data_IF_447422015536
#
_entry.id   IF_447422015536
#
_cell.length_a   1.000
_cell.length_b   1.000
_cell.length_c   1.000
_cell.angle_alpha   90.00
_cell.angle_beta   90.00
_cell.angle_gamma   90.00
#
_symmetry.space_group_name_H-M   'P 1'
#
loop_
_entity.id
_entity.type
_entity.pdbx_description
1 polymer ?
#
# COMPACT_ATOMS: atom_id res chain seq x y z
N UNK A 1 5.87 -14.67 28.06
CA UNK A 1 5.96 -13.86 26.77
C UNK A 1 5.18 -13.70 26.21
N UNK A 2 4.59 -12.47 25.80
CA UNK A 2 3.86 -12.55 24.55
C UNK A 2 4.17 -11.65 23.68
N UNK A 3 4.10 -12.43 22.45
CA UNK A 3 4.48 -11.56 21.02
C UNK A 3 3.52 -10.87 20.71
N UNK A 4 3.89 -10.06 19.95
CA UNK A 4 2.86 -8.89 19.57
C UNK A 4 3.16 -8.37 17.98
N UNK A 5 2.14 -8.88 17.26
CA UNK A 5 2.58 -8.31 15.56
C UNK A 5 1.84 -7.21 15.16
N UNK A 6 2.27 -6.49 14.49
CA UNK A 6 1.52 -5.18 14.00
C UNK A 6 1.60 -5.41 12.00
N UNK A 7 0.87 -5.72 11.64
CA UNK A 7 0.30 -5.85 10.32
C UNK A 7 0.02 -4.87 9.96
N UNK A 8 -0.02 -4.31 8.64
CA UNK A 8 -0.20 -2.77 8.38
C UNK A 8 -0.75 -3.43 6.44
N UNK A 9 -1.71 -2.70 6.03
CA UNK A 9 -2.01 -3.74 4.67
C UNK A 9 -1.92 -2.05 3.92
N UNK A 10 -1.15 -2.04 2.94
CA UNK A 10 -1.14 -1.06 1.50
C UNK A 10 -1.75 -1.20 0.45
N UNK A 11 -2.63 -1.09 0.26
CA UNK A 11 -3.64 -0.78 -1.08
C UNK A 11 -4.47 -0.18 -1.64
N UNK A 12 -4.20 0.39 -3.05
CA UNK A 12 -4.66 1.07 -3.41
C UNK A 12 -5.41 0.68 -5.31
N UNK A 13 -6.49 -0.15 -5.68
CA UNK A 13 -6.46 -0.50 -6.93
C UNK A 13 -5.18 0.63 -7.99
N UNK A 14 -5.60 0.51 -9.52
CA UNK A 14 -4.88 1.22 -10.55
C UNK A 14 -5.81 1.96 -10.76
N UNK A 15 -4.80 3.69 -10.58
CA UNK A 15 -5.70 4.92 -10.70
C UNK A 15 -4.67 5.67 -11.46
N UNK A 16 -3.33 5.67 -11.97
CA UNK A 16 -2.91 6.03 -13.05
C UNK A 16 -3.75 6.09 -13.90
N UNK A 17 -3.53 7.11 -14.60
CA UNK A 17 -4.14 7.35 -15.62
C UNK A 17 -5.39 6.93 -16.02
N UNK A 18 -6.15 6.89 -14.72
CA UNK A 18 -7.86 6.96 -14.99
C UNK A 18 -8.90 7.70 -14.11
N UNK A 19 -7.79 9.22 -14.38
CA UNK A 19 -8.97 10.37 -14.00
C UNK A 19 -8.00 10.83 -12.64
N UNK A 20 -8.37 11.75 -12.23
CA UNK A 20 -7.65 13.04 -11.21
C UNK A 20 -8.16 12.96 -10.01
N UNK A 21 -9.91 13.40 -10.11
CA UNK A 21 -10.49 13.99 -9.10
C UNK A 21 -11.83 13.23 -9.64
N UNK A 22 -12.91 12.90 -8.32
CA UNK A 22 -12.53 12.69 -6.98
C UNK A 22 -12.09 11.54 -6.76
N UNK A 23 -11.82 10.60 -7.70
CA UNK A 23 -11.43 8.85 -7.68
C UNK A 23 -10.75 9.08 -8.74
N UNK A 24 -8.55 8.89 -8.48
CA UNK A 24 -8.34 9.13 -9.92
C UNK A 24 -6.39 8.98 -8.86
N UNK A 25 -5.70 9.93 -9.46
CA UNK A 25 -4.18 9.64 -9.26
C UNK A 25 -4.31 10.58 -8.20
N UNK A 26 -5.21 11.43 -7.45
CA UNK A 26 -5.24 12.26 -6.05
C UNK A 26 -5.00 11.12 -4.71
N UNK A 27 -5.98 9.69 -5.27
CA UNK A 27 -5.60 8.87 -3.98
C UNK A 27 -4.77 8.52 -3.55
N UNK A 28 -3.37 8.22 -4.78
CA UNK A 28 -2.32 7.48 -4.41
C UNK A 28 -1.23 8.94 -3.91
N UNK A 29 -1.54 10.14 -4.23
CA UNK A 29 -1.11 11.21 -3.78
C UNK A 29 -1.05 11.30 -2.16
N UNK A 30 -2.81 11.30 -1.90
CA UNK A 30 -3.01 11.38 -0.78
C UNK A 30 -2.42 10.37 0.33
N UNK A 31 -2.63 9.29 -0.33
CA UNK A 31 -2.25 7.75 0.48
C UNK A 31 -0.62 8.28 0.71
N UNK A 32 0.18 8.94 -0.62
CA UNK A 32 1.90 8.91 0.08
C UNK A 32 1.96 9.85 0.85
N UNK A 33 1.35 11.06 0.94
CA UNK A 33 1.21 12.00 1.46
C UNK A 33 1.06 11.95 2.90
N UNK A 34 -0.25 11.25 3.40
CA UNK A 34 -0.94 11.24 4.83
C UNK A 34 -0.98 10.00 5.56
N UNK A 35 0.14 9.05 4.61
CA UNK A 35 0.20 7.71 5.29
C UNK A 35 1.84 7.12 4.78
N UNK A 36 2.26 6.91 3.81
CA UNK A 36 3.94 6.32 3.25
C UNK A 36 4.78 7.38 4.05
N UNK A 37 4.74 8.35 3.60
CA UNK A 37 5.75 9.40 3.75
C UNK A 37 6.00 9.42 5.18
N UNK A 38 4.56 9.86 6.44
CA UNK A 38 4.64 10.07 7.58
C UNK A 38 5.03 8.46 8.31
N UNK A 39 5.05 7.60 7.71
CA UNK A 39 5.46 6.19 8.25
C UNK A 39 6.59 5.89 7.75
N UNK A 40 7.19 6.32 6.82
CA UNK A 40 8.70 6.17 6.43
C UNK A 40 9.09 7.57 7.05
N UNK A 41 8.83 8.50 7.70
CA UNK A 41 9.35 9.53 8.78
C UNK A 41 9.57 9.28 10.52
N UNK A 42 8.69 8.45 10.36
CA UNK A 42 8.92 7.52 11.69
C UNK A 42 9.63 6.39 12.18
N UNK A 43 9.63 5.78 10.91
CA UNK A 43 10.76 4.36 10.54
C UNK A 43 12.22 5.37 10.47
N UNK A 44 12.08 5.98 10.14
CA UNK A 44 13.81 6.25 10.12
C UNK A 44 13.96 6.87 11.31
N UNK A 45 12.73 7.71 12.03
CA UNK A 45 13.30 8.07 13.56
C UNK A 45 13.48 7.10 14.28
N UNK A 46 12.90 6.16 14.09
CA UNK A 46 13.45 4.57 15.60
C UNK A 46 14.26 4.18 14.82
N UNK A 47 14.88 4.13 13.92
CA UNK A 47 16.26 3.43 13.27
C UNK A 47 16.84 4.13 13.70
N UNK A 48 16.70 5.93 13.19
CA UNK A 48 18.23 6.69 13.79
C UNK A 48 18.63 6.33 15.52
N UNK A 49 17.12 6.29 16.47
CA UNK A 49 17.29 6.42 17.83
C UNK A 49 17.87 4.69 17.96
N UNK A 50 18.10 3.80 17.18
CA UNK A 50 18.18 2.71 17.78
C UNK A 50 16.83 1.51 18.56
N UNK A 51 15.57 2.38 18.37
CA UNK A 51 14.69 1.15 18.45
C UNK A 51 14.40 0.41 17.80
N UNK A 52 14.15 -0.89 18.07
CA UNK A 52 13.26 -1.94 17.25
C UNK A 52 11.99 -1.62 17.13
N UNK A 53 11.51 -1.93 15.42
CA UNK A 53 10.48 -1.44 15.23
C UNK A 53 9.79 -2.80 14.41
N UNK A 54 9.83 -3.91 14.91
CA UNK A 54 9.19 -4.93 13.78
C UNK A 54 7.96 -5.09 13.48
N UNK A 55 8.08 -4.69 12.78
CA UNK A 55 6.26 -4.00 12.17
C UNK A 55 6.10 -5.22 10.82
N UNK A 56 4.98 -5.50 10.12
CA UNK A 56 4.69 -6.26 9.21
C UNK A 56 4.38 -5.55 7.63
N UNK A 57 4.77 -4.84 7.12
CA UNK A 57 3.91 -4.29 5.58
C UNK A 57 3.56 -5.19 4.59
N UNK A 58 1.99 -4.76 4.66
CA UNK A 58 1.71 -5.44 3.21
C UNK A 58 2.00 -4.41 2.39
N UNK A 59 2.61 -4.81 0.83
CA UNK A 59 2.34 -3.65 -0.20
C UNK A 59 1.63 -4.73 -1.34
N UNK A 60 1.01 -4.33 -2.12
CA UNK A 60 0.10 -5.13 -2.71
C UNK A 60 0.69 -4.83 -4.05
N UNK A 61 0.93 -5.79 -5.03
CA UNK A 61 1.58 -5.48 -6.12
C UNK A 61 1.25 -4.43 -6.92
N UNK A 62 0.02 -3.84 -7.17
CA UNK A 62 -0.54 -3.07 -7.91
C UNK A 62 0.39 -1.71 -7.88
N UNK A 63 -0.45 -1.55 -5.75
CA UNK A 63 0.28 -0.24 -5.92
C UNK A 63 1.77 0.20 -5.73
N UNK A 64 2.33 -0.62 -5.25
CA UNK A 64 4.28 -0.80 -5.70
C UNK A 64 4.32 -0.23 -6.92
N UNK A 65 3.63 -1.31 -7.60
CA UNK A 65 4.04 -0.70 -8.94
C UNK A 65 3.60 0.87 -9.38
N UNK A 66 2.55 1.00 -8.74
CA UNK A 66 2.56 2.82 -9.48
C UNK A 66 3.24 3.73 -8.70
N UNK A 67 3.43 3.36 -7.35
CA UNK A 67 4.26 4.12 -6.30
C UNK A 67 6.27 4.19 -7.23
N UNK A 68 6.18 2.93 -8.35
CA UNK A 68 7.21 3.39 -8.83
C UNK A 68 7.40 3.47 -10.08
N UNK A 69 6.25 4.05 -10.40
CA UNK A 69 5.93 4.34 -12.20
C UNK A 69 6.26 5.66 -12.00
N UNK A 70 6.70 6.12 -13.03
CA UNK A 70 7.22 7.73 -13.38
C UNK A 70 6.21 8.99 -13.50
N UNK A 71 4.79 8.07 -13.82
CA UNK A 71 3.56 9.08 -13.70
C UNK A 71 3.85 9.32 -12.48
N UNK A 72 3.67 9.03 -11.21
CA UNK A 72 3.37 8.90 -10.20
C UNK A 72 4.47 10.19 -9.60
N UNK A 73 5.57 10.26 -9.87
CA UNK A 73 6.30 10.95 -9.19
C UNK A 73 6.15 12.92 -9.90
N UNK A 74 5.28 12.85 -11.13
CA UNK A 74 4.95 14.10 -11.83
C UNK A 74 3.67 14.18 -11.00
N UNK A 75 3.21 13.46 -10.85
CA UNK A 75 1.39 13.57 -10.44
C UNK A 75 1.60 14.14 -8.74
N UNK A 76 2.67 13.40 -7.88
CA UNK A 76 3.08 14.18 -6.78
C UNK A 76 3.94 15.15 -6.30
N UNK A 77 4.55 15.39 -7.11
CA UNK A 77 5.02 17.18 -7.09
C UNK A 77 4.41 18.07 -7.41
N UNK A 78 3.40 17.80 -8.70
CA UNK A 78 1.89 18.83 -8.96
C UNK A 78 1.15 18.92 -7.67
N UNK A 79 0.66 17.57 -7.09
CA UNK A 79 -0.10 17.79 -5.83
C UNK A 79 0.42 18.53 -4.96
N UNK A 80 1.55 18.33 -4.95
CA UNK A 80 2.23 19.10 -3.58
C UNK A 80 2.46 20.37 -3.49
N UNK A 81 2.95 20.70 -4.77
CA UNK A 81 2.81 22.17 -4.99
C UNK A 81 1.65 22.89 -4.94
N UNK A 82 0.06 22.40 -5.49
CA UNK A 82 -1.00 22.71 -5.60
C UNK A 82 -1.68 22.72 -3.55
N UNK A 83 -1.34 21.75 -3.31
CA UNK A 83 -1.48 22.18 -1.45
C UNK A 83 -0.46 23.17 -0.52
N UNK A 84 0.61 23.51 -1.01
CA UNK A 84 1.31 24.33 -0.82
C UNK A 84 0.81 26.08 -1.12
N UNK A 85 0.17 26.05 -2.59
CA UNK A 85 0.05 26.76 -3.25
C UNK A 85 -1.35 27.16 -2.32
N UNK A 86 -2.75 26.09 -2.42
CA UNK A 86 -3.43 26.47 -1.39
C UNK A 86 -3.38 27.11 0.10
N UNK A 87 -2.27 26.50 0.92
CA UNK A 87 -1.63 26.95 1.85
C UNK A 87 -1.37 28.80 1.78
N UNK A 88 -1.39 29.11 0.23
CA UNK A 88 -0.32 30.50 0.22
C UNK A 88 -2.12 31.42 0.10
N UNK A 89 -3.07 30.74 -0.64
CA UNK A 89 -4.32 31.61 -0.65
C UNK A 89 -5.35 31.25 0.57
N UNK A 90 -4.53 30.00 1.60
CA UNK A 90 -5.38 30.27 2.56
C UNK A 90 -6.33 31.39 3.71
N UNK A 91 -5.27 32.03 3.76
CA UNK A 91 -5.21 33.27 5.05
C UNK A 91 -6.72 33.75 4.59
N UNK A 92 -6.52 34.51 3.22
CA UNK A 92 -7.33 35.83 2.96
C UNK A 92 -8.63 34.95 2.10
N UNK A 93 -9.08 33.40 1.98
CA UNK A 93 -10.45 32.78 1.63
C UNK A 93 -11.05 32.44 2.97
N UNK A 94 -10.16 32.34 4.08
CA UNK A 94 -10.82 31.87 5.33
C UNK A 94 -11.21 33.15 6.01
N UNK A 95 -10.59 34.02 5.57
CA UNK A 95 -11.14 35.48 6.46
C UNK A 95 -12.42 35.69 5.72
N UNK A 96 -12.28 35.39 4.30
CA UNK A 96 -13.70 35.91 3.62
C UNK A 96 -15.00 34.79 4.24
N UNK A 97 -14.96 33.18 4.87
CA UNK A 97 -16.08 32.66 4.70
C UNK A 97 -15.69 32.70 6.40
N UNK A 98 -15.59 33.76 6.92
CA UNK A 98 -15.56 33.76 8.72
C UNK A 98 -14.97 32.78 9.34
N UNK A 99 -14.04 31.60 9.13
CA UNK A 99 -13.02 30.43 9.33
C UNK A 99 -11.55 31.57 10.13
N UNK A 100 -11.16 32.56 10.28
CA UNK A 100 -10.60 33.56 10.60
C UNK A 100 -9.41 32.83 11.74
N UNK A 101 -10.31 32.04 13.26
CA UNK A 101 -9.45 31.11 13.82
C UNK A 101 -8.88 30.48 13.24
N UNK A 102 -9.30 29.27 11.75
CA UNK A 102 -8.26 28.64 11.33
C UNK A 102 -7.15 29.00 10.95
N UNK A 103 -6.43 30.14 10.58
CA UNK A 103 -5.58 31.06 9.93
C UNK A 103 -3.80 30.58 11.04
N UNK A 104 -4.21 30.28 12.37
CA UNK A 104 -2.98 29.49 12.60
C UNK A 104 -2.20 28.13 12.29
N UNK A 105 -3.42 26.93 11.90
CA UNK A 105 -3.08 26.03 11.33
C UNK A 105 -2.61 25.90 9.71
N UNK A 106 -2.91 26.84 9.35
CA UNK A 106 -2.06 26.69 7.59
C UNK A 106 -0.19 26.79 8.07
N UNK A 107 0.37 27.34 9.23
CA UNK A 107 1.51 27.14 9.03
C UNK A 107 2.15 25.95 9.84
N UNK A 108 1.07 25.12 10.35
CA UNK A 108 1.14 23.35 10.80
C UNK A 108 1.19 22.78 9.08
N UNK A 109 0.17 22.78 8.77
CA UNK A 109 0.05 22.31 7.15
C UNK A 109 1.13 22.85 6.25
N UNK A 110 1.82 23.94 6.01
CA UNK A 110 2.62 24.75 5.17
C UNK A 110 4.34 23.55 5.84
N UNK A 111 4.52 23.65 6.98
CA UNK A 111 5.55 22.86 7.68
C UNK A 111 5.54 21.80 7.10
N UNK A 112 4.50 20.43 7.23
CA UNK A 112 3.95 19.51 7.16
C UNK A 112 4.50 19.46 5.82
N UNK A 113 3.67 19.79 4.80
CA UNK A 113 3.77 19.29 3.17
C UNK A 113 5.20 20.07 2.63
N UNK A 114 6.35 20.74 3.18
CA UNK A 114 7.17 21.00 2.74
C UNK A 114 8.59 19.53 3.30
N UNK A 115 8.09 19.38 4.46
CA UNK A 115 8.74 18.55 5.37
C UNK A 115 8.73 16.87 4.50
N UNK A 116 7.31 16.61 4.13
CA UNK A 116 7.08 15.19 4.02
C UNK A 116 7.73 15.65 2.32
N UNK A 117 7.55 16.22 1.68
CA UNK A 117 8.04 16.48 0.38
C UNK A 117 9.65 16.44 0.34
N UNK A 118 9.99 17.07 1.29
CA UNK A 118 11.72 17.27 1.48
C UNK A 118 12.08 15.92 1.75
N UNK A 119 11.11 14.85 2.32
CA UNK A 119 11.72 13.68 3.01
C UNK A 119 11.34 12.53 1.37
N UNK A 120 10.69 12.97 0.52
CA UNK A 120 10.40 12.41 -0.63
C UNK A 120 11.44 12.44 -1.81
N UNK A 121 11.99 13.85 -1.51
CA UNK A 121 13.04 13.90 -2.52
C UNK A 121 14.41 13.33 -1.93
N UNK A 122 14.64 13.66 -0.46
CA UNK A 122 15.80 12.99 -0.04
C UNK A 122 15.67 11.33 -0.31
N UNK A 123 14.84 10.90 -0.58
CA UNK A 123 14.81 9.26 -0.66
C UNK A 123 15.23 8.75 -2.03
N UNK A 124 15.19 10.19 -3.17
CA UNK A 124 15.37 9.89 -4.53
C UNK A 124 14.03 10.06 -5.46
N UNK A 125 12.64 10.36 -4.68
CA UNK A 125 11.74 9.99 -5.33
C UNK A 125 11.04 8.68 -5.54
N UNK A 126 12.03 8.24 -4.63
CA UNK A 126 11.51 6.18 -4.20
C UNK A 126 11.28 5.54 -3.31
N UNK A 127 9.77 5.92 -3.34
CA UNK A 127 9.15 5.49 -1.52
C UNK A 127 9.26 3.70 -1.58
N UNK A 128 9.43 3.16 -2.82
CA UNK A 128 9.38 1.82 -2.79
C UNK A 128 10.47 1.11 -2.36
N UNK A 129 11.48 1.32 -3.31
CA UNK A 129 13.06 1.38 -2.77
C UNK A 129 13.46 2.07 -1.32
N UNK A 130 12.75 3.34 -0.52
CA UNK A 130 13.09 3.29 0.66
C UNK A 130 12.59 2.37 1.52
N UNK A 131 11.21 1.87 1.66
CA UNK A 131 11.11 0.75 2.49
C UNK A 131 11.69 -0.30 2.11
N UNK A 132 12.29 -0.45 0.87
CA UNK A 132 12.81 -2.09 0.59
C UNK A 132 14.05 -2.18 1.39
N UNK A 133 14.77 -0.74 1.73
CA UNK A 133 15.80 -0.22 2.69
C UNK A 133 15.78 -0.98 3.87
N UNK A 134 14.73 -0.41 4.56
CA UNK A 134 14.35 -0.74 5.52
C UNK A 134 13.91 -1.92 5.97
N UNK A 135 13.72 -2.96 4.99
CA UNK A 135 13.71 -4.34 5.05
C UNK A 135 15.11 -4.88 4.94
N UNK A 136 15.80 -4.69 4.04
CA UNK A 136 17.16 -5.41 3.80
C UNK A 136 18.21 -4.65 5.31
N UNK A 137 17.29 -4.05 5.69
CA UNK A 137 18.34 -3.40 7.16
C UNK A 137 17.87 -4.40 8.40
N UNK A 138 16.56 -5.56 8.18
CA UNK A 138 15.98 -6.23 9.22
C UNK A 138 14.61 -5.57 9.87
N UNK A 139 14.54 -3.92 9.64
CA UNK A 139 13.96 -3.58 10.68
C UNK A 139 12.35 -3.66 10.34
N UNK A 140 11.96 -4.26 9.44
CA UNK A 140 10.74 -4.32 9.20
C UNK A 140 10.92 -5.65 7.85
N UNK A 141 9.55 -6.57 8.45
CA UNK A 141 9.07 -7.83 7.13
C UNK A 141 8.00 -6.62 6.00
N UNK A 142 8.94 -6.83 4.76
CA UNK A 142 7.03 -6.40 3.35
C UNK A 142 6.62 -7.98 3.06
N UNK A 143 5.42 -8.21 3.57
CA UNK A 143 4.47 -8.97 2.68
C UNK A 143 4.07 -9.28 1.47
N UNK A 144 4.16 -10.15 0.86
CA UNK A 144 3.32 -9.92 -0.68
C UNK A 144 2.07 -10.01 -0.47
N UNK A 145 1.21 -10.19 -1.89
CA UNK A 145 -0.40 -9.95 -2.18
C UNK A 145 -0.29 -11.00 -3.82
N UNK A 146 -1.59 -11.02 -3.20
CA UNK A 146 -2.26 -11.34 -5.05
C UNK A 146 -2.18 -10.14 -5.70
N UNK A 147 -1.77 -10.28 -7.02
CA UNK A 147 -0.95 -9.41 -8.15
C UNK A 147 -1.82 -8.03 -8.26
N UNK A 148 -3.72 -8.20 -7.95
CA UNK A 148 -4.33 -6.92 -8.41
C UNK A 148 -5.22 -6.65 -7.40
N UNK A 149 -5.18 -7.18 -6.02
CA UNK A 149 -6.03 -7.74 -4.68
C UNK A 149 -7.52 -8.64 -4.82
N UNK A 150 -7.00 -9.53 -6.48
CA UNK A 150 -8.93 -9.57 -6.46
C UNK A 150 -8.99 -10.42 -5.49
N UNK A 151 -10.31 -11.01 -5.36
CA UNK A 151 -10.99 -11.75 -4.15
C UNK A 151 -10.71 -13.34 -4.41
N UNK A 152 -10.14 -13.79 -4.01
CA UNK A 152 -9.69 -14.70 -4.33
C UNK A 152 -10.61 -16.26 -4.16
N UNK A 153 -10.95 -16.04 -3.44
CA UNK A 153 -12.74 -17.22 -2.81
C UNK A 153 -13.52 -17.26 -3.73
N UNK A 154 -13.57 -15.98 -4.69
CA UNK A 154 -14.40 -15.67 -5.58
C UNK A 154 -14.30 -15.93 -7.16
N UNK A 155 -12.84 -16.15 -7.09
CA UNK A 155 -12.42 -16.44 -8.74
C UNK A 155 -13.24 -17.77 -9.36
N UNK A 156 -13.49 -17.89 -10.05
CA UNK A 156 -13.62 -18.90 -11.02
C UNK A 156 -13.00 -19.83 -11.31
N UNK A 157 -11.98 -19.68 -11.60
CA UNK A 157 -10.95 -20.62 -12.00
C UNK A 157 -9.52 -20.60 -11.06
N UNK A 158 -9.25 -21.88 -10.63
CA UNK A 158 -7.93 -22.29 -10.12
C UNK A 158 -6.89 -21.67 -10.81
N UNK A 159 -6.50 -21.75 -11.86
CA UNK A 159 -5.72 -20.92 -12.60
C UNK A 159 -5.81 -19.60 -12.29
N UNK A 160 -6.96 -18.84 -12.36
CA UNK A 160 -6.69 -17.09 -12.05
C UNK A 160 -6.36 -16.89 -10.77
N UNK A 161 -6.81 -17.71 -9.51
CA UNK A 161 -6.34 -17.54 -8.50
C UNK A 161 -4.37 -18.00 -8.50
N UNK A 162 -4.15 -19.01 -8.98
CA UNK A 162 -2.70 -19.14 -8.94
C UNK A 162 -1.90 -18.13 -9.99
N UNK A 163 -2.42 -17.34 -10.86
CA UNK A 163 -1.78 -16.31 -11.72
C UNK A 163 -1.57 -14.92 -10.46
N UNK A 164 -2.84 -14.74 -10.02
CA UNK A 164 -2.84 -13.98 -8.94
C UNK A 164 -1.42 -13.89 -7.80
N UNK A 165 -1.43 -15.30 -7.82
CA UNK A 165 -0.71 -15.37 -6.66
C UNK A 165 0.97 -15.43 -7.11
N UNK A 166 1.30 -16.12 -8.43
CA UNK A 166 2.32 -16.25 -9.12
C UNK A 166 3.31 -14.61 -9.13
N UNK A 167 2.09 -13.94 -10.20
CA UNK A 167 2.52 -12.62 -10.63
C UNK A 167 2.95 -11.69 -9.36
N UNK A 168 2.24 -11.88 -8.40
CA UNK A 168 2.39 -10.98 -7.07
C UNK A 168 3.60 -11.15 -6.50
N UNK A 169 4.05 -12.63 -6.26
CA UNK A 169 5.18 -13.00 -5.65
C UNK A 169 6.62 -12.69 -6.88
N UNK A 170 6.06 -12.51 -8.05
CA UNK A 170 7.38 -12.07 -8.89
C UNK A 170 7.14 -10.54 -8.91
N UNK A 171 6.45 -9.94 -9.05
CA UNK A 171 6.45 -8.45 -8.90
C UNK A 171 7.25 -8.08 -7.29
N UNK A 172 6.35 -8.87 -6.03
CA UNK A 172 7.46 -8.55 -5.03
C UNK A 172 9.09 -8.77 -4.89
N UNK A 173 9.17 -9.84 -5.41
CA UNK A 173 10.95 -9.76 -5.68
C UNK A 173 11.19 -9.15 -6.61
N UNK A 174 10.77 -8.37 -7.84
CA UNK A 174 11.23 -7.22 -8.75
C UNK A 174 11.46 -6.35 -8.28
N UNK A 175 10.58 -5.90 -7.25
CA UNK A 175 10.48 -4.34 -6.69
C UNK A 175 11.47 -4.44 -5.66
N UNK A 176 11.18 -5.51 -4.44
CA UNK A 176 11.61 -5.62 -2.98
C UNK A 176 12.87 -6.69 -2.57
N UNK A 177 13.23 -7.15 -3.90
CA UNK A 177 14.67 -7.86 -3.93
C UNK A 177 14.69 -9.38 -3.60
N UNK A 178 13.31 -9.67 -2.84
CA UNK A 178 13.62 -10.80 -2.38
C UNK A 178 12.34 -11.54 -2.43
N UNK A 179 11.83 -12.63 -2.57
CA UNK A 179 10.83 -13.00 -2.27
C UNK A 179 9.88 -13.33 -0.96
N UNK A 180 8.71 -13.10 -0.71
CA UNK A 180 7.98 -12.90 0.27
C UNK A 180 7.73 -14.05 1.26
N UNK A 181 7.97 -14.00 2.71
CA UNK A 181 7.69 -14.88 3.21
C UNK A 181 6.26 -15.08 3.36
N UNK A 182 5.24 -14.43 3.68
CA UNK A 182 4.11 -13.96 3.95
C UNK A 182 3.19 -13.43 2.71
N UNK A 183 1.83 -13.94 2.79
CA UNK A 183 0.55 -13.04 1.97
C UNK A 183 -0.44 -12.57 2.54
N UNK A 184 -0.52 -11.32 2.45
CA UNK A 184 -1.60 -10.94 2.91
C UNK A 184 -3.05 -11.05 2.05
N UNK A 185 -3.76 -11.68 2.26
CA UNK A 185 -4.97 -12.50 1.58
C UNK A 185 -5.57 -11.60 1.06
N UNK A 186 -5.95 -10.99 0.14
CA UNK A 186 -7.08 -9.40 -0.53
C UNK A 186 -8.60 -10.17 0.36
N UNK A 187 -8.60 -9.08 1.26
CA UNK A 187 -9.71 -9.02 2.24
C UNK A 187 -9.90 -9.98 3.55
N UNK A 188 -8.17 -10.48 3.61
CA UNK A 188 -8.64 -11.95 4.12
C UNK A 188 -9.17 -13.23 3.89
N UNK A 189 -9.64 -12.64 2.56
CA UNK A 189 -10.75 -13.85 2.15
C UNK A 189 -10.79 -15.24 1.82
N UNK A 190 -11.04 -16.05 2.70
CA UNK A 190 -10.25 -17.62 3.16
C UNK A 190 -11.34 -18.36 2.40
N UNK A 191 -11.07 -19.28 1.49
CA UNK A 191 -12.20 -20.70 1.11
C UNK A 191 -10.96 -21.91 1.35
N UNK A 192 -11.49 -22.82 1.67
CA UNK A 192 -11.23 -24.35 2.56
C UNK A 192 -11.33 -25.34 1.09
N UNK A 193 -10.44 -26.41 1.20
CA UNK A 193 -10.59 -26.94 -0.07
C UNK A 193 -12.27 -27.54 -0.13
N UNK A 194 -12.69 -28.06 -0.99
CA UNK A 194 -14.34 -28.36 -0.88
C UNK A 194 -15.07 -28.11 -2.25
N UNK A 195 -16.01 -28.75 -2.50
CA UNK A 195 -17.30 -28.18 -3.45
C UNK A 195 -17.80 -27.00 -3.17
N UNK A 196 -17.52 -25.93 -4.52
CA UNK A 196 -17.81 -24.78 -4.68
C UNK A 196 -18.78 -24.37 -6.04
N UNK A 197 -19.49 -23.20 -5.68
CA UNK A 197 -20.28 -22.74 -6.67
C UNK A 197 -19.66 -21.11 -7.00
N UNK A 198 -19.75 -20.83 -8.38
CA UNK A 198 -19.10 -19.43 -8.30
C UNK A 198 -19.80 -18.65 -8.23
N UNK A 199 -21.17 -19.15 -8.82
CA UNK A 199 -22.36 -18.26 -8.62
C UNK A 199 -23.45 -18.59 -8.09
N UNK A 200 -24.55 -17.20 -7.28
CA UNK A 200 -25.53 -17.64 -6.91
C UNK A 200 -26.63 -18.46 -7.78
N UNK A 201 -27.23 -19.80 -7.25
CA UNK A 201 -27.77 -20.43 -8.12
C UNK A 201 -27.10 -21.87 -8.97
N UNK A 202 -25.97 -21.99 -9.29
CA UNK A 202 -25.19 -22.95 -9.55
C UNK A 202 -25.11 -24.11 -8.62
N UNK A 203 -24.95 -25.35 -9.02
CA UNK A 203 -24.93 -26.37 -8.15
C UNK A 203 -23.66 -26.60 -7.97
N UNK A 204 -22.36 -27.00 -7.11
CA UNK A 204 -21.08 -27.45 -6.54
C UNK A 204 -20.33 -28.21 -8.22
N UNK A 205 -19.82 -27.82 -8.83
CA UNK A 205 -19.87 -28.40 -9.93
C UNK A 205 -18.62 -29.32 -9.76
N UNK A 206 -17.72 -28.94 -8.60
CA UNK A 206 -16.42 -30.00 -8.69
C UNK A 206 -15.80 -29.53 -6.70
N UNK A 207 -15.01 -30.33 -6.78
CA UNK A 207 -13.92 -29.73 -5.24
C UNK A 207 -12.69 -29.13 -5.73
N UNK A 208 -12.71 -27.85 -5.19
CA UNK A 208 -11.72 -26.86 -5.39
C UNK A 208 -10.95 -26.98 -4.65
N UNK A 209 -9.41 -26.77 -4.65
CA UNK A 209 -8.41 -26.25 -3.97
C UNK A 209 -8.82 -25.49 -3.00
N UNK A 210 -8.57 -25.63 -1.60
CA UNK A 210 -8.38 -24.31 -0.71
C UNK A 210 -6.89 -23.40 -0.96
N UNK A 211 -7.47 -22.32 -0.82
CA UNK A 211 -6.83 -21.04 -0.92
C UNK A 211 -5.10 -21.04 -0.04
N UNK A 212 -5.01 -21.83 1.03
CA UNK A 212 -3.70 -22.52 1.03
C UNK A 212 -3.45 -23.13 0.46
N UNK A 213 -3.40 -24.15 -0.19
CA UNK A 213 -2.86 -24.91 -1.36
C UNK A 213 -2.16 -23.75 -2.10
N UNK A 214 -3.49 -23.06 -2.86
CA UNK A 214 -2.99 -22.12 -3.60
C UNK A 214 -1.86 -21.48 -2.95
N UNK A 215 -1.34 -20.53 -2.10
CA UNK A 215 -0.36 -20.44 -1.08
C UNK A 215 0.82 -20.94 -1.23
N UNK A 216 0.32 -22.18 -0.57
CA UNK A 216 2.18 -22.90 -0.10
C UNK A 216 2.70 -23.25 -1.40
N UNK A 217 1.62 -23.69 -2.92
CA UNK A 217 2.31 -23.96 -3.87
C UNK A 217 2.82 -22.67 -4.70
N UNK A 218 2.61 -21.52 -4.40
CA UNK A 218 2.95 -20.62 -4.87
C UNK A 218 4.06 -19.94 -4.33
N UNK A 219 4.32 -20.48 -2.88
CA UNK A 219 5.81 -20.63 -2.34
C UNK A 219 5.77 -19.39 -0.86
N UNK A 220 4.03 -18.94 -0.60
CA UNK A 220 3.98 -18.47 0.94
C UNK A 220 3.97 -19.46 1.69
N UNK A 221 4.68 -18.68 2.76
CA UNK A 221 5.22 -19.79 4.24
C UNK A 221 3.31 -19.16 5.31
N UNK A 222 2.70 -18.34 5.45
CA UNK A 222 2.19 -18.14 6.41
C UNK A 222 1.30 -16.95 5.58
N UNK A 223 -0.35 -16.34 5.98
CA UNK A 223 -0.89 -15.97 6.13
C UNK A 223 -2.10 -15.04 7.17
N UNK A 224 -2.34 -13.81 7.05
CA UNK A 224 -3.80 -13.79 7.99
C UNK A 224 -5.15 -13.87 7.71
N UNK A 225 -5.89 -14.74 8.57
CA UNK A 225 -6.74 -14.52 8.17
C UNK A 225 -7.73 -14.12 9.71
N UNK A 226 -9.22 -13.57 9.74
CA UNK A 226 -10.04 -13.63 10.33
C UNK A 226 -10.44 -14.54 11.67
#
# INVERSE_FOLDING_TARGET
MMDFVLALHSHLPWVLHHGRWPHGSDWLCEAALDTYLPLLERLHGLEAAGVPAPISLGFTPVLANQLSHPSFATELETFMAHRLEACEKAPASLASTGDAELIPLIAFWRARFQRLLSLYRAVGGDLVGAFRRLQDAGRIEIMGSAATHGYLPLLARDESIRFQLLLGRAEHRRLFGVDPAGCWLPECAYRPRGRWAPLPGERPARVRRGIEEHLAAAGFRYFYTD
#
